data_IF_363855318769
#
_entry.id   IF_363855318769
#
_cell.length_a   1.000
_cell.length_b   1.000
_cell.length_c   1.000
_cell.angle_alpha   90.00
_cell.angle_beta   90.00
_cell.angle_gamma   90.00
#
_symmetry.space_group_name_H-M   'P 1'
#
loop_
_entity.id
_entity.type
_entity.pdbx_description
1 polymer ?
#
# COMPACT_ATOMS: atom_id res chain seq x y z
N UNK A 1 -9.95 -12.94 -9.19
CA UNK A 1 -10.34 -11.49 -8.93
C UNK A 1 -10.06 -10.87 -9.87
N UNK A 2 -10.66 -9.69 -10.39
CA UNK A 2 -9.73 -8.82 -11.04
C UNK A 2 -9.05 -8.28 -10.65
N UNK A 3 -7.72 -7.66 -11.28
CA UNK A 3 -6.56 -6.75 -10.69
C UNK A 3 -7.61 -5.38 -10.92
N UNK A 4 -7.37 -4.70 -9.67
CA UNK A 4 -7.79 -2.77 -9.70
C UNK A 4 -7.16 -2.17 -10.83
N UNK A 5 -7.88 -1.26 -11.43
CA UNK A 5 -7.34 -0.23 -12.48
C UNK A 5 -6.99 0.80 -12.34
N UNK A 6 -7.39 1.70 -11.10
CA UNK A 6 -7.65 2.60 -10.44
C UNK A 6 -7.23 3.05 -9.38
N UNK A 7 -6.87 4.53 -8.80
CA UNK A 7 -6.69 4.24 -7.57
C UNK A 7 -8.16 4.13 -6.59
N UNK A 8 -9.01 4.40 -6.86
CA UNK A 8 -10.41 4.32 -6.83
C UNK A 8 -11.13 2.99 -6.40
N UNK A 9 -10.27 1.95 -7.70
CA UNK A 9 -10.67 0.06 -7.55
C UNK A 9 -9.96 0.15 -6.41
N UNK A 10 -8.42 0.49 -5.56
CA UNK A 10 -7.68 0.10 -4.61
C UNK A 10 -8.37 0.74 -2.90
N UNK A 11 -8.95 1.92 -3.26
CA UNK A 11 -9.63 2.26 -1.57
C UNK A 11 -10.93 1.16 -1.77
N UNK A 12 -11.22 0.60 -2.64
CA UNK A 12 -12.71 -0.14 -2.71
C UNK A 12 -12.27 -1.54 -1.83
N UNK A 13 -11.07 -2.05 -2.73
CA UNK A 13 -10.58 -3.54 -2.34
C UNK A 13 -10.43 -3.40 -0.75
N UNK A 14 -9.32 -2.34 -0.61
CA UNK A 14 -8.77 -2.83 0.58
C UNK A 14 -9.95 -2.07 1.78
N UNK A 15 -11.10 -1.72 1.70
CA UNK A 15 -12.11 -1.59 2.63
C UNK A 15 -12.30 -2.91 3.45
N UNK A 16 -12.84 -3.99 2.99
CA UNK A 16 -12.84 -5.27 3.56
C UNK A 16 -11.92 -5.75 4.51
N UNK A 17 -10.53 -5.21 4.26
CA UNK A 17 -9.49 -5.87 4.64
C UNK A 17 -9.01 -4.94 5.76
N UNK A 18 -9.56 -3.72 6.42
CA UNK A 18 -9.09 -2.96 7.16
C UNK A 18 -8.84 -3.61 8.66
N UNK A 19 -9.63 -4.64 9.42
CA UNK A 19 -9.72 -4.80 10.65
C UNK A 19 -8.00 -6.23 10.63
N UNK A 20 -8.09 -6.91 9.51
CA UNK A 20 -6.63 -7.61 9.09
C UNK A 20 -5.18 -6.52 9.02
N UNK A 21 -5.44 -5.56 8.38
CA UNK A 21 -4.57 -4.59 8.34
C UNK A 21 -4.12 -4.00 9.65
N UNK A 22 -5.21 -3.40 10.22
CA UNK A 22 -4.83 -2.98 12.00
C UNK A 22 -4.20 -4.37 12.74
N UNK A 23 -4.43 -4.87 12.60
CA UNK A 23 -4.34 -5.95 13.27
C UNK A 23 -2.70 -6.64 12.90
N UNK A 24 -2.07 -6.31 11.80
CA UNK A 24 -0.55 -6.69 11.51
C UNK A 24 0.13 -4.52 12.28
N UNK A 25 -1.21 -4.37 13.04
CA UNK A 25 -0.45 -2.91 13.64
C UNK A 25 0.46 -1.43 12.70
N UNK A 26 -0.52 -1.50 11.11
CA UNK A 26 -0.50 -0.60 10.42
C UNK A 26 -1.31 0.14 10.57
N UNK A 27 -0.28 1.76 10.87
CA UNK A 27 -1.06 2.61 10.60
C UNK A 27 -1.77 3.14 9.59
N UNK A 28 -1.02 3.38 8.78
CA UNK A 28 -1.86 4.21 7.71
C UNK A 28 -0.88 3.53 6.17
N UNK A 29 -2.16 3.30 5.12
CA UNK A 29 -1.35 3.56 3.73
C UNK A 29 -0.92 4.44 2.54
N UNK A 30 -0.41 4.75 1.99
CA UNK A 30 -0.42 5.72 0.93
C UNK A 30 -0.40 5.30 -0.39
N UNK A 31 -0.57 5.12 -1.68
CA UNK A 31 -0.36 4.92 -2.79
C UNK A 31 0.45 6.36 -3.32
N UNK A 32 1.56 5.40 -4.10
CA UNK A 32 2.42 6.16 -5.19
C UNK A 32 2.75 5.90 -6.38
N UNK A 33 3.54 6.21 -7.22
CA UNK A 33 4.00 5.43 -8.68
C UNK A 33 2.80 5.90 -9.71
N UNK A 34 2.93 4.91 -10.32
CA UNK A 34 1.62 4.81 -11.59
C UNK A 34 0.51 5.39 -11.19
N UNK A 35 -0.14 4.55 -10.67
CA UNK A 35 -1.37 4.59 -10.01
C UNK A 35 -2.01 5.86 -9.56
N UNK A 36 -0.98 6.31 -8.83
CA UNK A 36 -1.29 7.91 -8.63
C UNK A 36 -1.50 8.45 -10.12
N UNK A 37 -0.47 9.05 -10.62
CA UNK A 37 -0.06 9.72 -11.61
C UNK A 37 -1.56 9.22 -12.64
N UNK A 38 -2.09 7.99 -12.37
CA UNK A 38 -3.34 7.82 -13.47
C UNK A 38 -2.59 7.00 -14.47
N UNK A 39 -1.31 7.11 -14.50
CA UNK A 39 -0.69 6.50 -15.69
C UNK A 39 -0.09 4.56 -15.86
N UNK A 40 -0.77 3.86 -14.96
CA UNK A 40 -0.94 2.75 -14.68
C UNK A 40 -1.49 2.03 -15.75
N UNK A 41 -0.73 0.33 -16.49
CA UNK A 41 -1.49 -0.22 -16.73
C UNK A 41 -1.66 -1.84 -17.10
N UNK A 42 -1.76 -2.64 -17.57
CA UNK A 42 -2.42 -3.84 -17.08
C UNK A 42 -0.90 -4.87 -16.80
N UNK A 43 0.11 -3.97 -16.68
CA UNK A 43 1.48 -4.55 -16.38
C UNK A 43 1.93 -3.90 -15.27
N UNK A 44 1.41 -2.84 -14.79
CA UNK A 44 1.88 -2.32 -13.15
C UNK A 44 1.56 -2.61 -11.88
N UNK A 45 3.03 -2.90 -11.47
CA UNK A 45 2.85 -3.03 -10.16
C UNK A 45 1.91 -1.53 -9.28
N UNK A 46 1.31 -2.35 -7.84
CA UNK A 46 0.59 -1.06 -7.33
C UNK A 46 1.67 -1.07 -5.90
N UNK A 47 2.03 0.17 -6.12
CA UNK A 47 3.79 0.46 -4.98
C UNK A 47 2.84 1.35 -3.91
N UNK A 48 2.82 1.08 -2.90
CA UNK A 48 2.16 1.37 -1.60
C UNK A 48 3.32 1.64 -0.71
N UNK A 49 3.10 2.43 0.09
CA UNK A 49 3.87 3.19 1.15
C UNK A 49 3.32 2.38 2.56
N UNK A 50 3.83 2.26 3.55
CA UNK A 50 3.13 1.94 4.68
C UNK A 50 3.99 2.37 6.16
N UNK A 51 2.91 2.47 6.99
CA UNK A 51 3.61 3.47 8.00
C UNK A 51 3.40 1.99 9.45
N UNK A 52 3.76 1.48 9.69
CA UNK A 52 3.57 0.85 10.89
C UNK A 52 3.59 1.41 12.70
N UNK A 53 3.00 0.90 13.33
CA UNK A 53 3.36 1.28 14.63
C UNK A 53 4.71 0.96 15.28
N UNK A 54 4.92 1.88 15.89
CA UNK A 54 6.69 1.60 16.81
C UNK A 54 6.41 0.46 17.00
N UNK A 55 7.57 -0.87 17.01
CA UNK A 55 7.20 -2.01 17.17
C UNK A 55 6.58 -3.27 16.46
N UNK A 56 5.67 -2.95 15.69
CA UNK A 56 4.53 -3.75 15.45
C UNK A 56 5.36 -3.79 13.85
N UNK A 57 6.72 -3.40 13.04
CA UNK A 57 7.07 -4.26 11.85
C UNK A 57 8.07 -5.08 12.48
N UNK A 58 7.48 -6.66 11.77
CA UNK A 58 7.67 -7.66 12.08
C UNK A 58 8.39 -7.99 10.43
N UNK A 59 9.03 -9.12 10.18
CA UNK A 59 9.32 -9.77 9.24
C UNK A 59 7.83 -10.90 8.59
N UNK A 60 7.04 -11.22 9.48
CA UNK A 60 6.30 -12.06 9.62
C UNK A 60 4.81 -10.89 9.04
N UNK A 61 4.77 -9.81 10.19
CA UNK A 61 3.41 -8.80 9.58
C UNK A 61 3.65 -8.37 8.02
N UNK A 62 5.18 -7.65 7.72
CA UNK A 62 5.21 -7.30 6.52
C UNK A 62 4.87 -8.36 5.71
N UNK A 63 5.27 -9.56 5.44
CA UNK A 63 5.42 -10.62 4.33
C UNK A 63 3.76 -10.98 4.48
N UNK A 64 2.78 -10.77 5.33
CA UNK A 64 1.43 -11.54 5.48
C UNK A 64 1.09 -10.19 5.30
N UNK A 65 1.01 -8.70 5.21
CA UNK A 65 0.61 -7.61 4.70
C UNK A 65 0.74 -7.42 2.79
N UNK A 66 2.14 -7.90 2.92
CA UNK A 66 2.18 -8.00 1.34
C UNK A 66 1.26 -9.17 0.62
N UNK A 67 1.51 -10.23 1.31
CA UNK A 67 0.12 -11.56 0.21
C UNK A 67 -0.92 -10.95 0.62
N UNK A 68 -1.46 -10.19 1.61
CA UNK A 68 -3.15 -10.22 2.09
C UNK A 68 -3.37 -8.77 0.56
N UNK A 69 -2.05 -7.72 0.46
CA UNK A 69 -2.71 -6.83 -0.50
C UNK A 69 -2.29 -7.07 -1.75
N UNK A 70 -1.93 -8.20 -2.44
CA UNK A 70 -0.98 -8.45 -3.74
C UNK A 70 -2.96 -9.84 -3.61
N UNK A 71 -3.20 -10.37 -2.49
CA UNK A 71 -4.68 -10.99 -2.99
C UNK A 71 -5.87 -9.87 -3.14
N UNK A 72 -6.09 -9.08 -2.47
CA UNK A 72 -7.04 -8.13 -2.44
C UNK A 72 -7.23 -7.43 -3.72
N UNK A 73 -5.69 -7.04 -4.46
CA UNK A 73 -5.68 -5.70 -5.63
C UNK A 73 -5.40 -6.56 -6.69
N UNK A 74 -5.11 -7.74 -6.74
CA UNK A 74 -5.16 -8.56 -7.98
C UNK A 74 -4.03 -8.47 -8.69
N UNK A 75 -3.14 -7.87 -7.61
CA UNK A 75 -1.25 -7.61 -8.72
C UNK A 75 -0.56 -7.63 -7.78
N UNK A 76 0.96 -7.49 -8.25
CA UNK A 76 2.34 -7.22 -7.66
C UNK A 76 1.82 -5.98 -7.19
N UNK A 77 2.78 -6.22 -5.73
CA UNK A 77 2.07 -4.89 -4.90
C UNK A 77 4.04 -4.90 -4.37
N UNK A 78 4.43 -3.64 -4.64
CA UNK A 78 5.31 -2.82 -4.29
C UNK A 78 5.13 -2.12 -2.81
N UNK A 79 5.90 -2.64 -1.80
CA UNK A 79 5.39 -2.34 -1.01
C UNK A 79 6.49 -1.98 0.05
N UNK A 80 6.76 -0.74 0.37
CA UNK A 80 7.58 -0.11 0.98
C UNK A 80 6.79 0.69 2.26
N UNK A 81 8.15 0.44 3.24
CA UNK A 81 7.66 1.39 4.78
C UNK A 81 8.68 2.93 5.12
N UNK A 82 8.08 3.38 5.51
CA UNK A 82 8.06 4.61 6.21
C UNK A 82 9.71 4.51 6.49
N UNK A 83 10.03 3.63 7.66
CA UNK A 83 11.22 3.71 7.92
C UNK A 83 12.56 3.96 6.67
N UNK A 84 12.19 2.90 5.90
CA UNK A 84 13.03 2.61 4.66
C UNK A 84 13.55 3.63 3.71
N UNK A 85 12.43 4.47 3.73
CA UNK A 85 12.73 5.85 2.48
C UNK A 85 13.97 6.12 2.98
N UNK A 86 15.22 6.08 1.84
CA UNK A 86 16.53 7.54 2.24
C UNK A 86 15.68 8.98 2.16
N UNK A 87 16.26 9.49 3.02
CA UNK A 87 16.32 11.02 2.71
C UNK A 87 15.76 11.76 1.17
N UNK A 88 16.72 10.89 0.28
CA UNK A 88 16.72 11.98 -1.10
C UNK A 88 14.85 10.91 -2.21
N UNK A 89 15.13 9.94 -2.15
CA UNK A 89 14.21 9.14 -2.66
C UNK A 89 12.93 8.91 -1.75
N UNK A 90 12.84 9.30 -0.60
CA UNK A 90 11.84 9.27 -0.09
C UNK A 90 11.07 10.92 0.12
N UNK A 91 11.79 11.34 -0.30
CA UNK A 91 11.15 12.98 -0.25
C UNK A 91 10.28 12.97 -1.65
N UNK A 92 10.63 12.04 -2.70
CA UNK A 92 10.11 12.41 -3.78
C UNK A 92 8.59 11.48 -4.02
N UNK A 93 8.47 10.06 -3.11
CA UNK A 93 7.74 9.45 -2.57
C UNK A 93 6.35 9.94 -1.92
N UNK A 94 7.12 10.95 -0.63
CA UNK A 94 6.30 11.54 0.44
C UNK A 94 5.68 12.56 -0.52
N UNK A 95 5.82 13.90 -1.48
CA UNK A 95 5.55 14.64 -2.58
C UNK A 95 4.07 14.35 -3.22
N UNK A 96 4.57 12.59 -3.66
CA UNK A 96 3.58 12.22 -4.73
C UNK A 96 2.26 11.43 -3.71
N UNK A 97 2.93 10.76 -2.72
CA UNK A 97 1.86 9.70 -2.08
C UNK A 97 0.51 10.59 -1.85
N UNK A 98 -0.72 9.82 -2.28
CA UNK A 98 -2.20 9.91 -2.03
C UNK A 98 -2.57 8.70 -0.18
N UNK A 99 -3.01 8.79 0.86
CA UNK A 99 -3.50 8.31 1.44
C UNK A 99 -4.94 7.23 1.32
N UNK A 100 -4.07 6.03 1.67
CA UNK A 100 -5.59 5.36 0.84
C UNK A 100 -6.52 4.98 2.61
N UNK A 101 -7.67 5.29 2.04
CA UNK A 101 -8.37 4.81 3.41
C UNK A 101 -8.90 3.90 3.34
N UNK A 102 -8.52 3.00 4.22
CA UNK A 102 -9.08 1.63 4.77
C UNK A 102 -9.75 1.26 6.05
N UNK A 103 -9.35 2.68 6.78
CA UNK A 103 -10.04 2.81 8.21
C UNK A 103 -11.17 3.25 8.07
N UNK A 104 -12.68 2.64 8.35
CA UNK A 104 -13.35 4.02 8.76
C UNK A 104 -13.50 4.74 10.08
#
# INVERSE_FOLDING_TARGET
MNPVKTKDDIAVRLAPCQEKIRQLGVLSISLFGSFVRNEANSDSDVDLLVQFAPGAKTFDHFMTLAFLLEDALGRTVELVTTESLSPYIGKHILEEAENVPFAA
#
